data_IF_525314850540
#
_entry.id   IF_525314850540
#
_cell.length_a   1.000
_cell.length_b   1.000
_cell.length_c   1.000
_cell.angle_alpha   90.00
_cell.angle_beta   90.00
_cell.angle_gamma   90.00
#
_symmetry.space_group_name_H-M   'P 1'
#
loop_
_entity.id
_entity.type
_entity.pdbx_description
1 polymer ?
#
# COMPACT_ATOMS: atom_id res chain seq x y z
N UNK A 1 -6.95 -14.85 4.48
CA UNK A 1 -5.49 -13.71 4.45
C UNK A 1 -5.45 -13.53 5.92
N UNK A 2 -3.97 -14.57 6.32
CA UNK A 2 -3.65 -13.88 8.18
C UNK A 2 -2.53 -12.70 7.20
N UNK A 3 -2.62 -11.63 8.47
CA UNK A 3 -1.59 -10.23 8.16
C UNK A 3 -0.45 -10.33 9.07
N UNK A 4 0.55 -10.29 8.73
CA UNK A 4 2.35 -10.49 9.55
C UNK A 4 2.51 -9.14 9.72
N UNK A 5 2.67 -8.53 10.58
CA UNK A 5 3.07 -7.32 10.65
C UNK A 5 5.21 -7.47 10.95
N UNK A 6 5.56 -6.59 10.37
CA UNK A 6 6.65 -6.74 10.50
C UNK A 6 7.50 -5.38 10.22
N UNK A 7 8.68 -5.45 11.01
CA UNK A 7 9.46 -4.05 11.45
C UNK A 7 11.26 -4.21 10.88
N UNK A 8 11.80 -3.35 11.40
CA UNK A 8 13.27 -3.29 10.68
C UNK A 8 14.03 -4.47 11.26
N UNK A 9 13.64 -5.14 12.77
CA UNK A 9 14.74 -5.84 13.01
C UNK A 9 13.85 -7.38 12.43
N UNK A 10 13.15 -7.50 11.79
CA UNK A 10 12.61 -8.56 11.52
C UNK A 10 13.24 -8.96 9.53
N UNK A 11 14.28 -8.09 8.80
CA UNK A 11 14.84 -7.86 7.78
C UNK A 11 16.22 -8.32 7.78
N UNK A 12 16.39 -9.52 8.00
CA UNK A 12 17.42 -10.48 8.24
C UNK A 12 17.53 -11.13 7.68
N UNK A 13 18.44 -12.62 7.85
CA UNK A 13 18.83 -13.79 6.84
C UNK A 13 18.17 -14.94 7.21
N UNK A 14 17.26 -15.14 6.24
CA UNK A 14 16.32 -16.26 6.93
C UNK A 14 15.01 -15.36 6.65
N UNK A 15 14.40 -14.81 6.23
CA UNK A 15 13.26 -14.14 5.67
C UNK A 15 12.90 -14.59 4.72
N UNK A 16 11.41 -15.09 5.01
CA UNK A 16 10.74 -15.78 3.97
C UNK A 16 9.87 -14.73 2.81
N UNK A 17 9.80 -15.14 2.04
CA UNK A 17 8.29 -14.18 1.18
C UNK A 17 7.14 -14.68 1.82
N UNK A 18 6.28 -14.08 1.63
CA UNK A 18 4.71 -14.69 2.44
C UNK A 18 4.22 -15.59 1.42
N UNK A 19 3.40 -16.74 2.47
CA UNK A 19 3.01 -17.83 1.25
C UNK A 19 1.59 -17.04 1.04
N UNK A 20 0.88 -18.24 0.39
CA UNK A 20 0.08 -17.73 -0.61
C UNK A 20 -1.66 -17.03 0.26
N UNK A 21 -1.39 -17.48 1.59
CA UNK A 21 -2.39 -17.06 2.60
C UNK A 21 -2.04 -16.35 3.63
N UNK A 22 -0.94 -15.40 3.17
CA UNK A 22 0.06 -14.71 4.20
C UNK A 22 0.45 -13.39 3.89
N UNK A 23 -0.63 -12.75 4.05
CA UNK A 23 -0.17 -10.67 3.71
C UNK A 23 1.60 -10.27 4.78
N UNK A 24 2.34 -10.17 4.24
CA UNK A 24 3.42 -9.23 4.75
C UNK A 24 3.40 -7.24 4.99
N UNK A 25 2.57 -7.11 6.41
CA UNK A 25 3.13 -5.30 6.13
C UNK A 25 4.26 -4.88 6.52
N UNK A 26 5.16 -4.34 6.44
CA UNK A 26 5.93 -3.76 6.73
C UNK A 26 5.68 -2.39 7.25
N UNK A 27 6.06 -1.56 8.65
CA UNK A 27 5.84 -0.57 8.90
C UNK A 27 7.46 0.15 9.76
N UNK A 28 8.04 1.00 8.97
CA UNK A 28 9.18 1.99 9.65
C UNK A 28 8.48 3.35 9.97
N UNK A 29 9.14 3.66 11.01
CA UNK A 29 9.05 5.04 11.99
C UNK A 29 10.37 5.32 10.68
N UNK A 30 9.91 6.46 10.24
CA UNK A 30 11.39 7.40 9.94
C UNK A 30 11.41 8.68 10.80
N UNK A 31 11.42 8.60 11.78
CA UNK A 31 11.39 9.98 12.56
C UNK A 31 12.85 10.51 13.30
N UNK A 32 13.82 9.29 12.43
CA UNK A 32 15.11 10.13 12.06
C UNK A 32 15.65 10.28 10.82
N UNK A 33 15.56 11.58 10.00
CA UNK A 33 16.41 11.99 8.72
C UNK A 33 17.90 11.21 9.06
N UNK A 34 17.53 9.87 8.69
CA UNK A 34 19.27 9.00 8.37
C UNK A 34 19.42 10.03 7.30
N UNK A 35 20.39 11.18 7.26
CA UNK A 35 21.01 11.83 7.01
C UNK A 35 21.88 11.39 5.57
N UNK A 36 21.76 10.12 5.19
CA UNK A 36 21.93 9.57 4.10
C UNK A 36 21.01 9.54 2.87
N UNK A 37 20.10 9.79 2.86
CA UNK A 37 18.78 10.16 1.99
C UNK A 37 18.24 11.26 2.22
N UNK A 38 18.40 11.57 0.78
CA UNK A 38 17.91 13.20 0.36
C UNK A 38 16.45 13.84 0.65
N UNK A 39 15.29 12.74 0.75
CA UNK A 39 14.37 12.70 0.83
C UNK A 39 13.26 10.91 1.34
N UNK A 40 12.48 11.54 1.76
CA UNK A 40 11.67 9.88 2.21
C UNK A 40 11.21 8.79 1.22
N UNK A 41 10.80 9.36 -0.16
CA UNK A 41 10.77 8.63 -1.42
C UNK A 41 12.27 8.07 -1.51
N UNK A 42 13.34 8.62 -1.51
CA UNK A 42 14.56 7.66 -1.42
C UNK A 42 14.93 6.56 -0.85
N UNK A 43 14.89 7.33 0.45
CA UNK A 43 14.44 5.89 1.67
C UNK A 43 13.54 4.81 1.64
N UNK A 44 12.24 5.29 1.06
CA UNK A 44 11.42 3.99 0.99
C UNK A 44 11.63 3.56 -0.20
N UNK A 45 12.62 3.76 -1.33
CA UNK A 45 12.67 2.81 -2.49
C UNK A 45 13.82 2.26 -2.13
N UNK A 46 14.82 2.36 -1.33
CA UNK A 46 16.05 1.87 -0.85
C UNK A 46 15.70 0.74 0.05
N UNK A 47 14.27 0.96 1.30
CA UNK A 47 13.94 -0.23 2.18
C UNK A 47 13.14 -1.09 0.94
N UNK A 48 12.49 -0.49 0.17
CA UNK A 48 11.66 -1.48 -0.60
C UNK A 48 12.96 -2.54 -1.17
N UNK A 49 13.69 -2.24 -2.48
CA UNK A 49 14.92 -2.56 -2.58
C UNK A 49 15.55 -3.66 -2.12
N UNK A 50 15.91 -3.48 -0.93
CA UNK A 50 16.07 -4.43 0.38
C UNK A 50 15.57 -5.75 0.76
N UNK A 51 14.09 -5.15 1.01
CA UNK A 51 13.16 -6.06 1.43
C UNK A 51 12.48 -7.32 0.23
N UNK A 52 13.25 -6.89 -0.82
CA UNK A 52 12.83 -7.32 -2.10
C UNK A 52 14.02 -8.17 -2.39
N UNK A 53 15.33 -8.20 -2.04
CA UNK A 53 16.06 -8.51 -2.33
C UNK A 53 16.55 -9.43 -1.40
N UNK A 54 15.63 -9.66 0.16
CA UNK A 54 15.99 -10.92 0.89
C UNK A 54 14.65 -11.64 0.13
N UNK A 55 13.62 -11.31 -0.28
CA UNK A 55 12.51 -12.29 -0.53
C UNK A 55 12.93 -12.57 -1.69
N UNK A 56 13.57 -12.29 -2.82
CA UNK A 56 13.73 -12.81 -4.15
C UNK A 56 15.64 -13.82 -4.28
N UNK A 57 16.29 -13.27 -3.07
CA UNK A 57 17.71 -13.79 -2.85
C UNK A 57 18.30 -12.69 -4.20
N UNK A 58 17.97 -12.23 -4.84
CA UNK A 58 18.53 -11.08 -6.01
C UNK A 58 19.27 -9.83 -5.20
N UNK A 59 20.22 -9.55 -5.87
CA UNK A 59 20.93 -8.37 -4.90
C UNK A 59 20.07 -7.17 -5.51
N UNK A 60 19.95 -5.87 -4.80
CA UNK A 60 19.44 -4.79 -5.18
C UNK A 60 19.92 -4.13 -6.46
N UNK A 61 20.97 -3.98 -6.81
CA UNK A 61 21.51 -3.60 -7.83
C UNK A 61 20.86 -4.03 -9.13
N UNK A 62 20.51 -5.33 -8.88
CA UNK A 62 20.10 -6.83 -10.43
C UNK A 62 18.86 -6.53 -10.16
N UNK A 63 17.83 -6.17 -9.29
CA UNK A 63 16.49 -6.04 -9.55
C UNK A 63 15.81 -5.00 -10.31
N UNK A 64 15.40 -5.60 -11.31
CA UNK A 64 14.44 -5.21 -12.58
C UNK A 64 12.77 -4.67 -12.39
N UNK A 65 12.45 -3.40 -12.49
CA UNK A 65 11.16 -3.09 -12.46
C UNK A 65 10.98 -2.70 -13.69
N UNK A 66 9.82 -2.97 -13.91
CA UNK A 66 8.53 -2.53 -14.80
C UNK A 66 7.41 -1.24 -14.24
N UNK A 67 7.15 -0.89 -15.02
CA UNK A 67 5.94 0.02 -14.55
C UNK A 67 4.54 -0.50 -15.14
N UNK A 68 3.23 -0.26 -14.64
CA UNK A 68 2.13 0.01 -15.36
C UNK A 68 1.40 1.01 -16.19
N UNK A 69 0.78 1.31 -16.92
CA UNK A 69 0.28 2.23 -17.70
C UNK A 69 0.27 3.47 -17.22
N UNK A 70 -0.42 3.29 -15.45
CA UNK A 70 -0.13 4.23 -14.26
C UNK A 70 0.37 5.06 -13.77
N UNK A 71 1.93 3.92 -13.86
CA UNK A 71 3.15 3.89 -12.82
C UNK A 71 3.36 3.51 -11.55
N UNK A 72 1.93 2.42 -11.02
CA UNK A 72 2.48 1.40 -10.35
C UNK A 72 3.49 0.46 -10.85
N UNK A 73 4.70 0.20 -10.12
CA UNK A 73 5.88 -0.16 -10.21
C UNK A 73 5.38 -2.19 -9.98
N UNK A 74 6.44 -2.65 -10.59
CA UNK A 74 6.58 -4.26 -10.47
C UNK A 74 7.90 -4.98 -10.81
N UNK A 75 7.60 -6.05 -10.09
CA UNK A 75 9.07 -6.46 -10.30
C UNK A 75 9.41 -7.56 -11.51
N UNK A 76 9.90 -7.26 -12.28
CA UNK A 76 10.38 -8.19 -13.55
C UNK A 76 11.25 -9.45 -12.82
N UNK A 77 10.42 -10.70 -13.51
CA UNK A 77 10.94 -12.00 -13.07
C UNK A 77 12.77 -12.34 -13.56
N UNK A 78 13.80 -12.65 -12.92
CA UNK A 78 14.93 -12.88 -13.37
C UNK A 78 14.85 -13.23 -14.84
N UNK A 79 15.55 -12.79 -15.90
CA UNK A 79 16.43 -13.06 -17.14
C UNK A 79 16.41 -15.40 -17.38
N UNK A 80 15.58 -16.05 -17.83
CA UNK A 80 15.75 -17.11 -17.84
C UNK A 80 15.45 -18.22 -17.30
N UNK A 81 14.14 -17.35 -16.02
CA UNK A 81 13.61 -18.60 -15.21
C UNK A 81 12.09 -18.75 -15.92
N UNK A 82 12.00 -20.06 -15.83
CA UNK A 82 10.20 -20.46 -16.28
C UNK A 82 9.67 -19.68 -15.25
N UNK A 83 8.04 -19.57 -16.76
CA UNK A 83 7.61 -18.73 -15.62
C UNK A 83 7.17 -19.28 -14.35
N UNK A 84 7.62 -20.19 -13.79
CA UNK A 84 6.22 -21.16 -12.92
C UNK A 84 7.90 -21.45 -11.50
N UNK A 85 9.42 -20.98 -12.37
CA UNK A 85 10.44 -21.00 -11.59
C UNK A 85 10.39 -19.97 -10.35
N UNK A 86 9.90 -18.44 -10.69
CA UNK A 86 10.45 -17.28 -10.61
C UNK A 86 9.39 -16.00 -9.77
N UNK A 87 8.44 -16.80 -9.21
CA UNK A 87 7.78 -15.97 -8.63
C UNK A 87 7.90 -14.70 -7.82
N UNK A 88 7.79 -13.50 -8.44
CA UNK A 88 7.68 -12.27 -7.81
C UNK A 88 6.57 -12.09 -6.88
N UNK A 89 7.14 -10.98 -5.83
CA UNK A 89 5.72 -10.92 -5.05
C UNK A 89 5.03 -9.65 -5.74
N UNK A 90 4.06 -9.78 -5.16
CA UNK A 90 3.22 -8.49 -5.82
C UNK A 90 3.61 -7.53 -4.16
N UNK A 91 3.85 -6.21 -4.89
CA UNK A 91 4.02 -5.06 -3.39
C UNK A 91 3.28 -4.06 -4.03
N UNK A 92 3.19 -3.32 -3.29
CA UNK A 92 2.64 -1.47 -2.81
C UNK A 92 3.56 -0.92 -1.37
N UNK A 93 3.87 0.50 -1.85
CA UNK A 93 4.27 1.02 -0.80
C UNK A 93 3.72 2.55 -0.49
N UNK A 94 3.50 2.93 0.53
CA UNK A 94 2.84 4.23 0.88
C UNK A 94 4.11 4.93 2.01
N UNK A 95 3.85 6.03 1.94
CA UNK A 95 4.58 7.01 3.22
C UNK A 95 4.34 8.15 3.31
N UNK A 96 4.20 8.85 4.57
CA UNK A 96 3.69 10.05 5.03
C UNK A 96 4.44 10.47 5.97
N UNK A 97 4.55 11.50 6.66
CA UNK A 97 5.83 12.34 7.36
C UNK A 97 5.51 11.59 8.45
N UNK A 98 7.07 10.89 8.93
CA UNK A 98 6.90 9.80 10.01
C UNK A 98 7.01 8.51 9.52
N UNK A 99 6.29 8.08 8.35
CA UNK A 99 6.18 6.56 8.52
C UNK A 99 6.56 6.19 7.21
N UNK A 100 6.82 4.94 6.72
CA UNK A 100 6.73 4.51 5.51
C UNK A 100 6.09 2.58 5.81
N UNK A 101 5.27 2.59 5.00
CA UNK A 101 4.74 1.34 4.80
C UNK A 101 4.83 0.28 4.14
N UNK A 102 4.81 -1.09 3.50
CA UNK A 102 4.79 -2.00 2.22
C UNK A 102 4.02 -2.87 2.96
N UNK A 103 3.32 -3.37 1.63
CA UNK A 103 2.65 -4.32 1.40
C UNK A 103 3.40 -5.39 0.42
N UNK A 104 3.03 -6.67 0.81
CA UNK A 104 3.76 -7.64 -0.26
C UNK A 104 2.26 -8.98 -0.03
N UNK A 105 2.29 -9.74 -1.07
CA UNK A 105 1.99 -10.89 -1.50
C UNK A 105 2.21 -11.51 -2.46
N UNK A 106 2.19 -12.82 -2.58
CA UNK A 106 2.84 -13.60 -3.37
C UNK A 106 1.81 -14.49 -4.42
N UNK A 107 0.51 -14.17 -4.20
CA UNK A 107 0.03 -14.65 -5.28
C UNK A 107 -1.38 -13.51 -5.05
N UNK A 108 -1.61 -12.32 -5.18
CA UNK A 108 -2.52 -11.73 -5.19
C UNK A 108 -2.26 -10.38 -5.68
N UNK A 109 -2.67 -9.53 -6.28
CA UNK A 109 -3.05 -7.96 -6.30
C UNK A 109 -2.73 -7.11 -5.31
N UNK A 110 -1.91 -6.16 -4.48
CA UNK A 110 -2.13 -5.27 -3.02
C UNK A 110 -2.60 -4.32 -3.43
N UNK A 111 -3.01 -3.27 -2.35
CA UNK A 111 -2.39 -2.22 -1.80
C UNK A 111 -2.23 -1.49 -0.64
N UNK A 112 -1.48 -0.53 -0.38
CA UNK A 112 -1.61 0.07 1.07
C UNK A 112 -1.29 1.15 0.92
N UNK A 113 -2.18 2.18 1.83
CA UNK A 113 -2.15 3.52 2.20
C UNK A 113 -1.63 3.67 3.58
N UNK A 114 -1.35 4.88 3.87
CA UNK A 114 -0.57 5.49 5.27
C UNK A 114 -0.57 7.08 4.92
N UNK A 115 -1.54 8.14 5.90
CA UNK A 115 -1.43 9.22 6.15
C UNK A 115 -1.89 9.63 7.41
N UNK A 116 -1.03 10.81 7.54
CA UNK A 116 -1.30 11.76 9.18
C UNK A 116 -2.13 12.47 9.16
N UNK A 117 -3.26 12.29 10.18
CA UNK A 117 -4.15 12.88 10.36
C UNK A 117 -4.33 14.91 10.61
N UNK A 118 -3.02 15.01 11.20
CA UNK A 118 -3.06 16.16 11.22
C UNK A 118 -3.04 17.40 10.03
N UNK A 119 -3.22 16.41 8.94
CA UNK A 119 -2.80 17.19 7.52
C UNK A 119 -4.22 18.06 7.13
N UNK A 120 -3.65 19.29 6.76
CA UNK A 120 -5.08 20.18 6.35
C UNK A 120 -5.75 20.22 4.82
N UNK A 121 -6.16 19.29 4.79
CA UNK A 121 -6.84 18.93 3.33
C UNK A 121 -8.32 20.01 3.25
N UNK A 122 -8.87 19.98 2.22
CA UNK A 122 -9.71 20.35 1.56
C UNK A 122 -11.02 19.57 1.76
N UNK A 123 -11.59 18.40 2.70
CA UNK A 123 -11.64 17.56 3.01
C UNK A 123 -13.33 17.26 2.04
N UNK A 124 -13.89 18.40 2.16
CA UNK A 124 -15.20 18.07 1.63
C UNK A 124 -15.21 18.64 -0.19
N UNK A 125 -14.30 18.71 -0.33
CA UNK A 125 -14.26 18.79 -1.99
C UNK A 125 -13.81 17.16 -2.48
N UNK A 126 -12.31 16.70 -1.31
CA UNK A 126 -11.87 15.44 -2.05
C UNK A 126 -12.97 14.55 -1.79
N UNK A 127 -13.76 14.39 -0.73
CA UNK A 127 -14.89 13.31 -0.21
C UNK A 127 -15.87 13.50 -1.38
N UNK A 128 -16.14 14.54 -2.29
CA UNK A 128 -17.35 14.55 -3.19
C UNK A 128 -16.74 14.16 -4.17
N UNK A 129 -15.49 13.53 -4.68
CA UNK A 129 -14.71 13.52 -6.02
C UNK A 129 -14.33 12.03 -6.39
N UNK A 130 -13.89 11.34 -4.46
CA UNK A 130 -13.30 10.10 -4.68
C UNK A 130 -13.81 9.42 -3.71
N UNK A 131 -14.95 9.56 -2.71
CA UNK A 131 -15.57 8.68 -2.04
C UNK A 131 -17.22 8.38 -2.67
N UNK A 132 -17.43 7.33 -1.68
CA UNK A 132 -18.89 6.63 -1.91
C UNK A 132 -19.79 7.28 -1.47
N UNK A 133 -20.70 7.68 -2.02
CA UNK A 133 -22.21 8.90 -1.28
C UNK A 133 -22.15 8.77 0.18
N UNK A 134 -22.55 7.31 0.39
CA UNK A 134 -22.78 7.16 2.42
C UNK A 134 -21.38 7.20 2.72
N UNK A 135 -20.19 7.80 2.44
CA UNK A 135 -19.14 7.91 3.21
C UNK A 135 -19.02 9.66 3.63
N UNK A 136 -19.68 10.31 1.87
CA UNK A 136 -19.37 11.29 1.83
C UNK A 136 -20.74 12.27 2.37
N UNK A 137 -21.86 11.65 2.87
CA UNK A 137 -22.78 12.10 3.58
C UNK A 137 -22.80 11.96 4.93
N UNK A 138 -21.69 11.00 5.69
CA UNK A 138 -21.67 10.64 7.24
C UNK A 138 -20.25 11.75 7.17
N UNK A 139 -19.36 11.72 6.44
CA UNK A 139 -18.55 13.20 6.71
C UNK A 139 -19.29 14.19 6.87
N UNK A 140 -19.98 14.61 6.13
CA UNK A 140 -20.61 15.78 6.32
C UNK A 140 -21.57 16.41 8.01
N UNK A 141 -22.03 15.47 8.58
CA UNK A 141 -22.15 15.21 9.71
C UNK A 141 -21.58 15.38 10.94
N UNK A 142 -20.38 14.90 10.62
CA UNK A 142 -19.00 14.65 11.53
C UNK A 142 -18.29 16.44 11.57
N UNK A 143 -17.78 16.97 12.87
CA UNK A 143 -16.69 18.26 13.25
C UNK A 143 -15.83 17.82 13.86
N UNK A 144 -14.61 19.01 13.99
CA UNK A 144 -13.50 18.80 14.45
C UNK A 144 -12.50 17.52 14.46
N UNK A 145 -12.24 17.12 15.13
CA UNK A 145 -10.84 15.94 15.11
C UNK A 145 -11.78 14.52 14.49
N UNK A 146 -13.03 14.32 14.79
CA UNK A 146 -13.79 13.49 14.60
C UNK A 146 -13.27 13.18 13.11
N UNK A 147 -14.35 14.29 12.11
CA UNK A 147 -14.43 14.80 10.77
C UNK A 147 -13.19 14.78 10.19
N UNK A 148 -11.90 14.93 10.77
CA UNK A 148 -10.26 14.55 10.18
C UNK A 148 -10.21 12.85 9.81
N UNK A 149 -10.39 12.55 10.92
CA UNK A 149 -9.81 10.54 11.50
C UNK A 149 -10.80 10.35 10.32
N UNK A 150 -11.93 10.58 10.04
CA UNK A 150 -12.82 9.75 9.14
C UNK A 150 -12.63 10.27 8.26
N UNK A 151 -12.30 11.24 7.79
CA UNK A 151 -11.70 11.33 6.54
C UNK A 151 -10.37 10.40 5.67
N UNK A 152 -9.71 10.93 6.89
CA UNK A 152 -8.64 10.36 6.41
C UNK A 152 -8.76 8.55 6.18
N UNK A 153 -9.59 7.91 7.06
CA UNK A 153 -10.18 6.66 6.61
C UNK A 153 -11.05 6.07 5.69
N UNK A 154 -11.47 7.28 4.96
CA UNK A 154 -11.73 7.26 3.66
C UNK A 154 -11.38 7.49 2.54
N UNK A 155 -10.11 8.22 2.88
CA UNK A 155 -8.80 8.68 2.32
C UNK A 155 -8.25 7.58 2.03
N UNK A 156 -7.63 6.73 2.97
CA UNK A 156 -6.46 5.73 2.96
C UNK A 156 -7.13 4.07 2.36
N UNK A 157 -8.83 4.02 2.37
CA UNK A 157 -9.20 3.01 2.27
C UNK A 157 -9.24 3.12 0.42
N UNK A 158 -9.73 4.39 -0.01
CA UNK A 158 -9.93 4.25 -1.34
C UNK A 158 -9.08 4.29 -2.12
N UNK A 159 -7.53 5.26 -1.49
CA UNK A 159 -6.37 5.20 -1.88
C UNK A 159 -5.57 3.44 -2.33
N UNK A 160 -5.72 2.63 -1.16
CA UNK A 160 -5.18 1.63 -1.18
C UNK A 160 -5.88 0.75 -2.24
N UNK A 161 -7.30 0.72 -2.33
CA UNK A 161 -7.87 0.29 -3.16
C UNK A 161 -7.35 0.88 -4.91
N UNK A 162 -7.39 2.01 -5.01
CA UNK A 162 -6.78 2.58 -5.83
C UNK A 162 -5.67 2.35 -6.93
N UNK A 163 -4.91 2.13 -5.17
CA UNK A 163 -3.18 1.85 -5.51
C UNK A 163 -3.15 -0.15 -6.00
N UNK A 164 -3.74 -0.68 -5.64
CA UNK A 164 -4.11 -1.88 -5.48
C UNK A 164 -4.75 -2.31 -7.17
N UNK A 165 -5.33 -1.79 -7.84
CA UNK A 165 -6.30 -1.94 -8.77
C UNK A 165 -5.03 -1.47 -10.22
N UNK A 166 -4.08 -0.24 -9.87
CA UNK A 166 -2.75 0.29 -10.53
C UNK A 166 -3.42 1.73 -10.87
N UNK A 167 -4.57 2.25 -10.50
CA UNK A 167 -5.02 3.20 -11.27
C UNK A 167 -4.20 4.36 -10.74
N UNK A 168 -4.43 4.49 -9.62
CA UNK A 168 -3.55 5.42 -8.54
C UNK A 168 -4.58 6.65 -8.63
N UNK A 169 -4.36 7.94 -8.48
CA UNK A 169 -5.52 9.13 -8.34
C UNK A 169 -5.91 9.27 -9.64
N UNK A 170 -5.75 8.88 -10.74
CA UNK A 170 -6.06 9.04 -11.97
C UNK A 170 -7.81 8.67 -12.22
N UNK A 171 -8.13 8.03 -11.16
CA UNK A 171 -9.48 7.61 -11.01
C UNK A 171 -9.90 7.34 -9.81
N UNK A 172 -11.28 7.50 -9.35
CA UNK A 172 -11.90 7.39 -8.02
C UNK A 172 -12.67 5.95 -7.78
N UNK A 173 -13.23 6.25 -6.50
CA UNK A 173 -14.60 4.93 -6.29
C UNK A 173 -15.44 5.54 -6.91
N UNK A 174 -15.65 6.51 -7.87
CA UNK A 174 -17.17 6.81 -8.54
C UNK A 174 -17.21 6.11 -10.26
N UNK A 175 -16.10 5.92 -10.16
CA UNK A 175 -15.59 5.66 -12.02
C UNK A 175 -16.11 4.52 -11.80
N UNK A 176 -17.14 3.82 -12.71
CA UNK A 176 -17.82 2.32 -13.59
C UNK A 176 -16.83 1.52 -13.13
N UNK A 177 -15.57 1.34 -13.88
CA UNK A 177 -14.59 0.52 -13.96
C UNK A 177 -14.10 0.26 -12.38
N UNK A 178 -14.13 1.57 -11.32
CA UNK A 178 -13.47 1.26 -10.03
C UNK A 178 -14.73 0.36 -9.44
N UNK A 179 -15.82 1.06 -9.46
CA UNK A 179 -16.65 0.07 -9.19
C UNK A 179 -17.50 -1.12 -8.91
N UNK A 180 -16.85 -1.46 -10.14
CA UNK A 180 -16.54 -3.24 -10.51
C UNK A 180 -15.79 -3.69 -10.29
N UNK A 181 -14.64 -3.50 -9.75
CA UNK A 181 -13.39 -4.01 -9.09
C UNK A 181 -13.95 -3.86 -7.51
N UNK A 182 -14.28 -3.10 -7.15
CA UNK A 182 -14.92 -3.22 -5.66
C UNK A 182 -15.06 -4.42 -4.97
N UNK A 183 -16.27 -5.28 -5.65
CA UNK A 183 -16.72 -6.92 -4.70
C UNK A 183 -15.58 -7.31 -4.92
N UNK A 184 -14.51 -7.48 -5.71
CA UNK A 184 -13.53 -8.48 -5.67
C UNK A 184 -12.09 -7.67 -4.73
N UNK A 185 -12.27 -7.27 -4.38
CA UNK A 185 -11.26 -6.50 -3.23
C UNK A 185 -11.85 -6.57 -1.50
N UNK A 186 -10.83 -7.00 -0.85
CA UNK A 186 -10.81 -7.05 0.40
C UNK A 186 -10.24 -6.14 0.72
N UNK A 187 -10.82 -4.52 1.42
CA UNK A 187 -10.88 -3.54 2.08
C UNK A 187 -10.56 -3.61 3.68
N UNK A 188 -9.27 -3.11 4.19
CA UNK A 188 -8.91 -3.65 5.60
C UNK A 188 -7.94 -2.42 6.54
N UNK A 189 -8.75 -1.85 7.50
CA UNK A 189 -8.03 -0.93 8.06
C UNK A 189 -6.96 -1.25 9.16
N UNK A 190 -5.49 -1.17 9.18
CA UNK A 190 -4.27 -1.58 10.05
C UNK A 190 -4.43 -0.75 10.91
N UNK A 191 -4.03 -1.29 12.21
CA UNK A 191 -3.52 -0.98 13.05
C UNK A 191 -2.27 0.33 12.87
N UNK A 192 -2.67 1.22 13.53
CA UNK A 192 -1.40 2.75 13.29
C UNK A 192 -1.25 3.49 14.55
N UNK A 193 0.00 3.81 14.50
CA UNK A 193 0.30 4.85 15.40
C UNK A 193 -0.90 5.53 15.71
N UNK A 194 -0.55 6.50 16.97
CA UNK A 194 -1.83 7.51 17.16
C UNK A 194 -1.31 8.97 16.13
N UNK A 195 -2.32 9.31 15.55
CA UNK A 195 -2.37 10.72 14.61
C UNK A 195 -2.11 9.70 13.20
N UNK A 196 -2.23 8.73 13.17
CA UNK A 196 -1.85 8.12 11.40
C UNK A 196 -3.43 7.50 11.44
N UNK A 197 -3.76 7.06 10.30
CA UNK A 197 -4.57 6.19 9.32
C UNK A 197 -4.08 5.60 8.55
N UNK A 198 -3.79 4.21 8.61
CA UNK A 198 -3.32 3.39 7.79
C UNK A 198 -4.61 2.20 7.43
N UNK A 199 -4.41 1.94 6.27
CA UNK A 199 -5.09 0.99 5.01
C UNK A 199 -4.90 0.14 4.05
N UNK A 200 -5.40 -1.20 3.95
CA UNK A 200 -5.04 -2.31 2.91
C UNK A 200 -5.79 -2.59 2.28
N UNK A 201 -5.64 -3.43 1.21
CA UNK A 201 -6.84 -3.45 -0.09
C UNK A 201 -5.91 -5.04 -0.61
N UNK A 202 -6.32 -6.12 -0.56
CA UNK A 202 -6.06 -7.05 -1.04
C UNK A 202 -7.20 -7.61 -2.27
N UNK A 203 -6.56 -8.21 -3.68
CA UNK A 203 -7.51 -8.93 -4.24
C UNK A 203 -8.10 -10.09 -3.71
N UNK A 204 -9.46 -10.44 -3.80
CA UNK A 204 -9.91 -11.92 -2.98
C UNK A 204 -9.60 -12.87 -4.44
N UNK A 205 -9.11 -13.84 -3.82
CA UNK A 205 -9.33 -15.30 -4.67
C UNK A 205 -10.32 -15.32 -5.18
N UNK A 206 -11.06 -15.51 -6.46
CA UNK A 206 -11.88 -16.23 -6.62
C UNK A 206 -12.24 -17.60 -6.57
N UNK A 207 -12.98 -18.16 -5.43
CA UNK A 207 -13.24 -19.46 -5.32
C UNK A 207 -14.18 -19.78 -6.60
N UNK A 208 -13.27 -20.23 -7.58
CA UNK A 208 -13.95 -20.96 -9.14
C UNK A 208 -14.89 -22.07 -8.58
#
# INVERSE_FOLDING_TARGET
MDIKQLILSDLKPGLQMPDKNTLHVWTFSSDAPDSRYKSLHAHAHDLLNRILSYYTGILKEKLMFGATKYGKPFLLPPSGTAEDEGAVPYFNLSHTKGYIVFIFSSCTPVGIDIESVSRKAYMDRIASRFFLPEDTAHLKTLTGDEKSEYFFRCWTRAESLLKGIGTGLSASLLDKAVKKELPLWNLQSMPAPKGYVCSIAYRRHHLL
#
